data_IF_536614738761
#
_entry.id   IF_536614738761
#
_cell.length_a   1.000
_cell.length_b   1.000
_cell.length_c   1.000
_cell.angle_alpha   90.00
_cell.angle_beta   90.00
_cell.angle_gamma   90.00
#
_symmetry.space_group_name_H-M   'P 1'
#
loop_
_entity.id
_entity.type
_entity.pdbx_description
1 polymer ?
#
# COMPACT_ATOMS: atom_id res chain seq x y z
N UNK A 1 67.63 67.39 20.36
CA UNK A 1 66.97 66.18 21.62
C UNK A 1 65.70 66.37 22.33
N UNK A 2 65.07 67.50 22.07
CA UNK A 2 63.70 67.91 22.57
C UNK A 2 62.73 67.08 21.87
N UNK A 3 62.62 66.87 20.46
CA UNK A 3 61.62 66.00 19.37
C UNK A 3 61.84 64.47 19.80
N UNK A 4 62.52 64.02 20.08
CA UNK A 4 62.48 62.52 20.25
C UNK A 4 62.02 61.71 21.74
N UNK A 5 61.95 63.10 22.44
CA UNK A 5 61.46 62.93 24.05
C UNK A 5 59.53 62.87 23.81
N UNK A 6 59.18 63.98 23.16
CA UNK A 6 57.85 64.34 22.69
C UNK A 6 57.30 62.98 21.86
N UNK A 7 57.83 62.46 21.32
CA UNK A 7 57.51 61.73 20.30
C UNK A 7 57.36 59.88 20.93
N UNK A 8 58.81 59.74 21.98
CA UNK A 8 58.73 58.80 22.62
C UNK A 8 57.23 58.79 23.47
N UNK A 9 56.99 60.04 24.50
CA UNK A 9 55.70 59.98 25.27
C UNK A 9 54.76 59.90 24.47
N UNK A 10 54.06 60.03 23.25
CA UNK A 10 53.14 60.38 22.41
C UNK A 10 53.00 58.84 22.20
N UNK A 11 53.74 57.88 22.04
CA UNK A 11 53.69 56.52 21.53
C UNK A 11 53.54 55.59 22.98
N UNK A 12 54.22 56.13 23.77
CA UNK A 12 53.76 55.35 25.26
C UNK A 12 52.30 56.03 25.95
N UNK A 13 52.36 57.32 25.50
CA UNK A 13 50.02 57.34 26.01
C UNK A 13 49.89 56.55 25.21
N UNK A 14 49.96 56.66 23.57
CA UNK A 14 49.02 55.79 22.60
C UNK A 14 48.87 54.48 22.92
N UNK A 15 50.32 53.56 22.64
CA UNK A 15 50.25 52.40 23.34
C UNK A 15 49.70 52.18 25.14
N UNK A 16 49.33 53.05 25.79
CA UNK A 16 48.54 52.71 27.18
C UNK A 16 47.38 52.94 26.62
N UNK A 17 46.58 53.45 25.58
CA UNK A 17 45.28 53.61 25.48
C UNK A 17 44.87 52.49 24.55
N UNK A 18 45.94 52.17 23.75
CA UNK A 18 45.46 51.01 22.77
C UNK A 18 45.09 49.68 23.97
N UNK A 19 46.20 49.23 25.01
CA UNK A 19 45.96 48.54 25.53
C UNK A 19 44.46 48.47 26.40
N UNK A 20 44.19 49.85 27.19
CA UNK A 20 43.02 49.72 27.61
C UNK A 20 41.77 49.28 27.25
N UNK A 21 41.87 49.88 26.36
CA UNK A 21 40.70 49.78 25.07
C UNK A 21 41.05 48.00 24.59
N UNK A 22 42.24 47.49 24.39
CA UNK A 22 41.81 45.46 24.51
C UNK A 22 41.26 44.81 25.37
N UNK A 23 41.76 45.87 26.77
CA UNK A 23 41.75 44.66 27.73
C UNK A 23 39.80 45.45 27.98
N UNK A 24 39.11 46.62 27.58
CA UNK A 24 37.52 47.09 27.41
C UNK A 24 37.16 45.51 26.24
N UNK A 25 37.62 45.21 25.40
CA UNK A 25 36.64 44.70 24.23
C UNK A 25 37.43 43.60 24.61
N UNK A 26 38.18 43.18 25.67
CA UNK A 26 38.20 41.18 25.95
C UNK A 26 37.29 41.22 27.05
N UNK A 27 37.04 42.10 27.95
CA UNK A 27 36.04 42.03 28.88
C UNK A 27 34.46 41.86 27.92
N UNK A 28 34.34 42.65 27.46
CA UNK A 28 33.06 42.87 26.34
C UNK A 28 32.82 41.42 25.66
N UNK A 29 34.20 41.14 25.23
CA UNK A 29 33.89 39.59 24.83
C UNK A 29 33.42 38.33 25.76
N UNK A 30 34.15 38.57 26.63
CA UNK A 30 34.70 37.76 27.61
C UNK A 30 32.83 37.40 27.88
N UNK A 31 31.90 38.31 28.20
CA UNK A 31 30.80 38.84 28.30
C UNK A 31 29.99 37.78 27.59
N UNK A 32 30.15 38.80 26.47
CA UNK A 32 29.40 38.27 25.41
C UNK A 32 29.51 36.83 25.00
N UNK A 33 30.55 35.92 25.31
CA UNK A 33 30.79 34.45 25.41
C UNK A 33 30.23 33.97 26.85
N UNK A 34 30.28 34.39 28.19
CA UNK A 34 29.69 33.67 29.48
C UNK A 34 28.09 34.12 28.93
N UNK A 35 27.60 35.04 28.66
CA UNK A 35 26.31 35.29 27.86
C UNK A 35 25.75 34.44 26.72
N UNK A 36 26.91 33.69 26.07
CA UNK A 36 26.51 32.80 24.98
C UNK A 36 26.45 31.73 25.26
N UNK A 37 27.10 31.45 26.40
CA UNK A 37 26.96 30.11 27.15
C UNK A 37 26.00 29.81 28.32
N UNK A 38 25.32 30.84 28.43
CA UNK A 38 24.18 30.88 29.38
C UNK A 38 23.05 30.50 28.85
N UNK A 39 22.84 31.38 27.47
CA UNK A 39 21.98 30.52 26.26
C UNK A 39 22.24 29.48 25.92
N UNK A 40 22.49 28.21 26.62
CA UNK A 40 22.41 26.88 26.08
C UNK A 40 20.36 26.97 25.71
N UNK A 41 20.59 26.52 24.61
CA UNK A 41 19.21 26.08 24.13
C UNK A 41 18.43 25.47 25.26
N UNK A 42 16.81 26.07 25.83
CA UNK A 42 16.60 24.90 26.54
C UNK A 42 16.00 23.35 25.81
N UNK A 43 16.90 22.38 26.65
CA UNK A 43 16.89 21.27 26.16
C UNK A 43 15.70 20.90 26.29
N UNK A 44 14.95 21.11 25.48
CA UNK A 44 13.46 20.33 25.70
C UNK A 44 13.79 18.67 25.89
N UNK A 45 13.97 18.93 27.15
CA UNK A 45 13.64 17.32 28.16
C UNK A 45 12.43 16.71 27.63
N UNK A 46 12.20 16.05 26.31
CA UNK A 46 11.46 15.25 26.26
C UNK A 46 10.89 14.51 26.91
N UNK A 47 10.21 14.23 27.67
CA UNK A 47 9.58 13.46 28.93
C UNK A 47 9.63 11.73 28.83
N UNK A 48 10.58 10.68 29.44
CA UNK A 48 10.35 9.54 28.70
C UNK A 48 9.22 8.96 28.30
N UNK A 49 8.21 9.61 28.76
CA UNK A 49 6.90 9.08 28.15
C UNK A 49 6.81 9.95 27.17
N UNK A 50 6.99 10.67 26.09
CA UNK A 50 6.54 11.11 25.12
C UNK A 50 7.76 10.46 24.17
N UNK A 51 8.74 10.20 24.48
CA UNK A 51 10.21 9.14 23.90
C UNK A 51 9.01 8.01 23.33
N UNK A 52 8.52 7.41 24.20
CA UNK A 52 7.98 6.18 24.78
C UNK A 52 6.64 5.89 23.52
N UNK A 53 5.88 7.27 23.16
CA UNK A 53 4.47 7.26 23.07
C UNK A 53 5.07 7.64 21.57
N UNK A 54 6.24 8.62 21.01
CA UNK A 54 6.65 8.71 19.90
C UNK A 54 7.53 7.48 18.94
N UNK A 55 7.85 6.54 19.63
CA UNK A 55 8.02 5.37 19.35
C UNK A 55 7.25 4.17 18.54
N UNK A 56 6.40 4.14 20.23
CA UNK A 56 5.06 3.57 19.42
C UNK A 56 4.16 3.77 18.57
N UNK A 57 4.17 5.30 18.38
CA UNK A 57 3.34 5.85 17.21
C UNK A 57 4.08 5.27 16.23
N UNK A 58 5.49 5.75 15.99
CA UNK A 58 6.11 5.30 14.98
C UNK A 58 6.13 3.79 14.20
N UNK A 59 6.17 2.96 15.01
CA UNK A 59 6.23 1.84 14.66
C UNK A 59 4.70 1.47 14.35
N UNK A 60 3.55 2.19 14.84
CA UNK A 60 1.89 1.62 14.38
C UNK A 60 1.93 2.25 12.74
N UNK A 61 2.62 3.52 12.51
CA UNK A 61 2.67 4.08 11.07
C UNK A 61 3.91 3.18 10.27
N UNK A 62 4.72 2.12 10.81
CA UNK A 62 5.72 1.64 9.93
C UNK A 62 4.77 0.05 9.45
N UNK A 63 4.19 -0.09 10.66
CA UNK A 63 3.37 -1.31 10.27
C UNK A 63 2.23 -1.36 9.39
N UNK A 64 1.44 -0.18 8.97
CA UNK A 64 0.36 0.28 8.77
C UNK A 64 0.73 0.65 7.04
N UNK A 65 1.92 1.13 7.00
CA UNK A 65 2.95 0.96 5.74
C UNK A 65 3.07 0.05 5.10
N UNK A 66 3.64 -0.80 5.84
CA UNK A 66 3.55 -2.20 4.81
C UNK A 66 2.94 -3.20 4.54
N UNK A 67 1.64 -2.67 5.57
CA UNK A 67 0.56 -3.83 5.50
C UNK A 67 -0.34 -3.05 3.69
N UNK A 68 0.07 -1.62 3.54
CA UNK A 68 -0.27 -1.53 2.31
C UNK A 68 0.82 -1.07 1.11
N UNK A 69 1.30 -2.30 1.33
CA UNK A 69 2.72 -1.63 0.48
C UNK A 69 2.12 -2.76 -0.77
N UNK A 70 2.51 -1.80 -2.05
CA UNK A 70 2.09 -2.58 -3.51
C UNK A 70 3.40 -3.60 -3.56
N UNK A 71 3.24 -4.42 -4.67
CA UNK A 71 4.11 -5.04 -5.35
C UNK A 71 5.49 -4.85 -5.59
N UNK A 72 5.45 -3.42 -6.32
CA UNK A 72 6.59 -2.57 -6.86
C UNK A 72 7.29 -1.39 -5.13
N UNK A 73 6.74 -1.87 -4.33
CA UNK A 73 7.35 -1.66 -3.02
C UNK A 73 8.70 -2.34 -2.38
N UNK A 74 9.77 -2.14 -1.73
CA UNK A 74 10.37 -2.05 -1.17
C UNK A 74 9.79 -3.46 0.40
N UNK A 75 8.94 -3.12 0.93
CA UNK A 75 8.15 -3.57 2.07
C UNK A 75 7.53 -4.39 1.37
N UNK A 76 6.80 -5.01 0.48
CA UNK A 76 6.09 -6.00 -0.44
C UNK A 76 6.37 -7.57 0.46
N UNK A 77 7.63 -7.55 0.61
CA UNK A 77 7.96 -8.51 0.89
C UNK A 77 7.52 -9.00 1.90
N UNK A 78 8.13 -7.94 3.54
CA UNK A 78 7.50 -7.86 4.49
C UNK A 78 5.90 -8.00 4.88
N UNK A 79 5.42 -7.32 3.88
CA UNK A 79 3.63 -7.55 3.89
C UNK A 79 3.62 -8.76 3.57
N UNK A 80 3.98 -9.88 2.47
CA UNK A 80 3.60 -10.92 2.15
C UNK A 80 3.60 -11.80 3.67
N UNK A 81 5.35 -11.47 4.11
CA UNK A 81 5.48 -12.73 5.27
C UNK A 81 4.65 -12.38 6.43
N UNK A 82 4.20 -11.23 6.64
CA UNK A 82 3.66 -10.79 7.72
C UNK A 82 1.62 -12.01 7.27
N UNK A 83 1.16 -11.40 6.17
CA UNK A 83 0.35 -11.99 5.80
C UNK A 83 0.51 -13.58 5.73
N UNK A 84 0.90 -14.30 5.17
CA UNK A 84 1.18 -15.81 5.44
C UNK A 84 1.72 -16.27 7.04
N UNK A 85 2.45 -15.52 8.21
CA UNK A 85 1.94 -15.79 8.77
C UNK A 85 0.59 -15.51 10.11
N UNK A 86 0.28 -14.98 9.11
CA UNK A 86 -1.51 -15.03 10.03
C UNK A 86 -1.95 -16.05 9.87
N UNK A 87 -2.00 -16.97 8.64
CA UNK A 87 -2.58 -18.09 8.62
C UNK A 87 -2.85 -18.63 9.80
N UNK A 88 -2.03 -19.13 10.53
CA UNK A 88 -1.60 -19.89 11.71
C UNK A 88 -2.67 -19.48 12.76
N UNK A 89 -3.37 -18.12 12.63
CA UNK A 89 -3.90 -17.80 13.80
C UNK A 89 -5.24 -17.43 13.23
N UNK A 90 -5.70 -17.70 12.38
CA UNK A 90 -6.96 -17.31 11.54
C UNK A 90 -7.98 -19.05 11.91
N UNK A 91 -9.16 -18.55 12.24
CA UNK A 91 -10.05 -19.51 12.43
C UNK A 91 -10.30 -20.62 11.05
N UNK A 92 -10.59 -19.72 9.96
CA UNK A 92 -10.44 -20.50 8.92
C UNK A 92 -9.59 -20.07 8.26
N UNK A 93 -8.40 -20.74 8.07
CA UNK A 93 -7.16 -20.77 7.33
C UNK A 93 -7.68 -20.92 5.60
N UNK A 94 -8.21 -21.37 5.49
CA UNK A 94 -8.70 -22.15 3.86
C UNK A 94 -9.32 -20.54 3.37
N UNK A 95 -10.52 -20.19 3.96
CA UNK A 95 -10.87 -19.12 3.54
C UNK A 95 -9.72 -18.06 3.43
N UNK A 96 -9.23 -17.13 4.24
CA UNK A 96 -8.58 -16.46 4.22
C UNK A 96 -7.39 -16.66 3.20
N UNK A 97 -6.57 -17.97 3.06
CA UNK A 97 -6.03 -18.15 1.98
C UNK A 97 -6.75 -17.79 0.82
N UNK A 98 -7.79 -18.19 0.69
CA UNK A 98 -8.53 -18.25 -0.96
C UNK A 98 -8.40 -16.68 -0.97
N UNK A 99 -9.12 -15.64 -0.28
CA UNK A 99 -9.18 -14.57 -0.60
C UNK A 99 -7.75 -13.71 -0.95
N UNK A 100 -6.76 -14.44 0.14
CA UNK A 100 -5.43 -14.01 -0.21
C UNK A 100 -4.80 -14.22 -1.60
N UNK A 101 -5.26 -15.21 -1.68
CA UNK A 101 -5.24 -15.35 -3.72
C UNK A 101 -5.69 -14.98 -4.47
N UNK A 102 -6.58 -14.48 -4.40
CA UNK A 102 -7.63 -13.88 -5.33
C UNK A 102 -6.95 -12.19 -5.12
N UNK A 103 -6.43 -11.28 -4.07
CA UNK A 103 -6.70 -10.30 -4.01
C UNK A 103 -5.21 -10.07 -4.72
N UNK A 104 -4.25 -11.33 -4.87
CA UNK A 104 -2.85 -11.23 -5.20
C UNK A 104 -2.20 -11.17 -6.84
N UNK A 105 -3.89 -12.36 -7.02
CA UNK A 105 -3.80 -12.40 -8.74
C UNK A 105 -4.81 -11.12 -9.11
N UNK A 106 -5.81 -9.94 -8.27
CA UNK A 106 -6.02 -9.18 -8.61
C UNK A 106 -4.56 -8.03 -9.14
N UNK A 107 -4.10 -7.76 -7.81
CA UNK A 107 -2.79 -7.15 -7.64
C UNK A 107 -1.34 -7.56 -8.84
N UNK A 108 -1.12 -8.61 -9.36
CA UNK A 108 -0.72 -8.53 -10.71
C UNK A 108 -1.54 -7.99 -11.56
N UNK A 109 -2.81 -8.31 -12.06
CA UNK A 109 -3.41 -7.93 -13.08
C UNK A 109 -2.86 -6.44 -13.52
N UNK A 110 -3.03 -5.55 -12.70
CA UNK A 110 -3.51 -4.23 -12.22
C UNK A 110 -1.83 -4.26 -13.00
N UNK A 111 -0.61 -4.63 -12.40
CA UNK A 111 0.90 -4.23 -12.48
C UNK A 111 1.10 -4.80 -14.07
N UNK A 112 0.10 -5.92 -14.70
CA UNK A 112 0.73 -6.12 -15.83
C UNK A 112 -0.39 -4.93 -16.77
N UNK A 113 -1.13 -4.19 -16.44
CA UNK A 113 -2.26 -3.47 -17.26
C UNK A 113 -1.05 -2.12 -17.13
N UNK A 114 -0.75 -2.34 -16.47
CA UNK A 114 0.44 -0.46 -15.93
C UNK A 114 1.74 -1.26 -16.84
N UNK A 115 1.92 -2.08 -17.13
CA UNK A 115 3.33 -2.46 -18.01
C UNK A 115 4.14 -2.47 -16.73
N UNK A 116 4.40 -2.41 -15.72
CA UNK A 116 5.18 -3.25 -14.73
C UNK A 116 5.29 -4.59 -14.44
N UNK A 117 6.72 -4.99 -15.15
CA UNK A 117 6.59 -6.51 -15.46
C UNK A 117 7.34 -6.91 -13.77
N UNK A 118 8.17 -6.40 -13.38
CA UNK A 118 8.71 -6.60 -12.13
C UNK A 118 7.81 -6.76 -10.92
N UNK A 119 6.86 -5.80 -10.57
CA UNK A 119 5.90 -5.58 -10.17
C UNK A 119 4.90 -7.19 -10.41
N UNK A 120 4.54 -6.95 -10.70
CA UNK A 120 3.70 -8.23 -11.65
C UNK A 120 4.28 -9.68 -11.41
N UNK A 121 5.54 -9.44 -11.63
CA UNK A 121 6.32 -10.56 -11.40
C UNK A 121 6.02 -11.51 -9.57
N UNK A 122 6.49 -10.66 -9.01
CA UNK A 122 6.45 -10.29 -7.43
C UNK A 122 5.19 -10.59 -6.97
N UNK A 123 4.13 -10.39 -7.87
CA UNK A 123 2.86 -10.27 -7.06
C UNK A 123 2.24 -11.99 -7.66
N UNK A 124 2.38 -12.57 -8.58
CA UNK A 124 2.26 -13.79 -9.39
C UNK A 124 3.01 -14.89 -8.36
N UNK A 125 4.20 -14.34 -7.90
CA UNK A 125 5.18 -15.43 -6.91
C UNK A 125 4.67 -15.55 -5.56
N UNK A 126 4.18 -14.44 -5.05
CA UNK A 126 3.06 -14.75 -3.80
C UNK A 126 1.96 -15.20 -4.16
N UNK A 127 1.34 -15.10 -5.06
CA UNK A 127 -0.07 -15.87 -5.62
C UNK A 127 0.38 -17.19 -5.46
N UNK A 128 1.38 -17.55 -6.15
CA UNK A 128 1.33 -19.32 -6.47
C UNK A 128 2.39 -19.97 -4.92
N UNK A 129 2.52 -19.08 -4.26
CA UNK A 129 2.74 -19.40 -2.94
C UNK A 129 1.58 -19.18 -1.83
N UNK A 130 0.46 -18.28 -1.82
CA UNK A 130 -0.63 -18.56 -1.27
C UNK A 130 -1.42 -19.86 -1.70
N UNK A 131 -1.69 -20.20 -3.74
CA UNK A 131 -1.82 -21.20 -3.71
C UNK A 131 -1.42 -22.74 -2.99
N UNK A 132 -0.28 -22.78 -3.41
CA UNK A 132 0.73 -23.95 -2.37
C UNK A 132 0.11 -23.78 -1.22
N UNK A 133 0.07 -23.17 -0.21
CA UNK A 133 -0.14 -23.33 1.25
C UNK A 133 -2.21 -23.81 1.40
N UNK A 134 -2.54 -23.21 0.35
CA UNK A 134 -4.39 -23.67 0.22
C UNK A 134 -3.82 -24.91 -0.21
N UNK A 135 -2.94 -25.70 -1.32
CA UNK A 135 -3.21 -26.61 -1.54
C UNK A 135 -2.86 -27.47 -0.54
N UNK A 136 -2.37 -27.31 0.64
CA UNK A 136 -1.00 -28.14 1.73
C UNK A 136 -2.83 -28.25 2.82
N UNK A 137 -3.19 -27.20 3.16
CA UNK A 137 -4.06 -26.81 3.99
C UNK A 137 -5.40 -27.52 3.59
N UNK A 138 -5.89 -27.48 2.41
CA UNK A 138 -7.07 -27.93 1.72
C UNK A 138 -6.69 -29.58 1.91
N UNK A 139 -8.14 -30.53 3.10
CA UNK A 139 -7.81 -31.97 2.47
C UNK A 139 -8.38 -32.31 1.06
N UNK A 140 -7.76 -33.07 0.12
CA UNK A 140 -8.10 -33.82 -1.27
C UNK A 140 -9.30 -33.80 -0.68
N UNK A 141 -10.95 -34.09 -1.47
CA UNK A 141 -11.68 -34.96 -0.82
C UNK A 141 -11.61 -36.34 -1.32
N UNK A 142 -11.29 -36.98 -0.31
CA UNK A 142 -11.91 -38.13 -0.34
C UNK A 142 -13.40 -38.69 -0.28
N UNK A 143 -13.67 -38.93 -1.78
CA UNK A 143 -15.41 -39.54 -2.01
C UNK A 143 -16.76 -38.66 -1.00
N UNK A 144 -16.69 -37.81 -2.44
CA UNK A 144 -17.90 -37.31 -3.04
C UNK A 144 -18.57 -38.50 -3.25
N UNK A 145 -20.57 -39.15 -3.01
CA UNK A 145 -20.59 -40.16 -3.88
C UNK A 145 -21.15 -40.00 -4.66
N UNK A 146 -20.47 -41.13 -5.72
CA UNK A 146 -21.31 -41.30 -7.38
C UNK A 146 -22.74 -40.69 -7.21
N UNK A 147 -23.23 -39.98 -8.39
CA UNK A 147 -24.48 -40.70 -9.15
C UNK A 147 -24.03 -41.13 -9.87
N UNK A 148 -24.48 -42.42 -10.40
CA UNK A 148 -24.22 -43.32 -11.50
C UNK A 148 -25.47 -43.06 -12.54
N UNK A 149 -25.30 -42.45 -13.49
CA UNK A 149 -25.75 -43.01 -14.51
C UNK A 149 -25.12 -41.95 -15.97
N UNK A 150 -24.42 -43.43 -16.99
CA UNK A 150 -24.45 -43.12 -18.60
C UNK A 150 -24.38 -41.46 -19.03
N UNK A 151 -23.44 -41.16 -19.64
CA UNK A 151 -23.42 -41.74 -21.21
C UNK A 151 -21.98 -41.67 -21.99
N UNK A 152 -21.57 -42.93 -22.37
CA UNK A 152 -19.69 -43.25 -23.22
C UNK A 152 -20.41 -42.30 -24.22
N UNK A 153 -18.68 -41.82 -24.50
CA UNK A 153 -18.21 -40.98 -25.41
C UNK A 153 -16.77 -41.64 -25.73
N UNK A 154 -15.82 -42.62 -26.39
CA UNK A 154 -14.58 -43.55 -26.46
C UNK A 154 -13.65 -42.47 -27.46
N UNK A 155 -12.48 -42.77 -26.25
CA UNK A 155 -10.94 -42.65 -26.84
C UNK A 155 -10.16 -41.55 -27.69
N UNK A 156 -8.94 -41.52 -27.84
CA UNK A 156 -7.86 -42.71 -27.23
C UNK A 156 -6.55 -41.43 -26.90
N UNK A 157 -6.16 -42.49 -25.65
CA UNK A 157 -4.85 -42.30 -25.06
C UNK A 157 -3.68 -41.45 -26.29
N UNK A 158 -2.99 -40.16 -26.45
CA UNK A 158 -1.69 -40.64 -26.82
C UNK A 158 -0.27 -41.40 -26.17
N UNK A 159 0.24 -42.15 -26.78
CA UNK A 159 1.17 -43.33 -26.71
C UNK A 159 2.63 -42.37 -26.38
N UNK A 160 3.78 -43.16 -25.26
CA UNK A 160 5.02 -42.89 -25.66
C UNK A 160 5.86 -42.35 -26.80
N UNK A 161 6.42 -41.11 -26.30
CA UNK A 161 7.89 -40.64 -26.59
C UNK A 161 8.62 -41.92 -27.02
N UNK A 162 8.85 -41.60 -28.42
CA UNK A 162 10.45 -41.63 -28.85
C UNK A 162 11.69 -40.67 -29.28
N UNK A 163 12.58 -40.44 -28.22
CA UNK A 163 13.57 -39.65 -28.44
C UNK A 163 13.87 -40.78 -29.89
N UNK A 164 14.64 -40.00 -30.78
CA UNK A 164 15.18 -39.93 -31.71
C UNK A 164 16.34 -38.77 -32.23
N UNK A 165 17.53 -39.01 -31.55
CA UNK A 165 18.91 -38.55 -31.98
C UNK A 165 19.14 -38.32 -34.14
N UNK A 166 19.50 -37.41 -34.46
CA UNK A 166 20.38 -37.14 -35.57
C UNK A 166 20.87 -36.41 -35.76
N UNK A 167 22.05 -36.39 -36.02
CA UNK A 167 23.03 -35.33 -36.27
C UNK A 167 22.71 -34.46 -37.40
N UNK A 168 22.95 -33.35 -38.10
CA UNK A 168 23.12 -32.12 -39.03
C UNK A 168 24.37 -32.21 -39.96
N UNK A 169 23.88 -32.62 -41.47
CA UNK A 169 24.60 -32.14 -42.43
C UNK A 169 24.18 -31.71 -43.78
N UNK A 170 24.76 -31.10 -44.36
CA UNK A 170 25.16 -30.99 -45.76
C UNK A 170 24.40 -29.07 -46.35
N UNK A 171 25.41 -28.17 -46.53
CA UNK A 171 25.47 -27.21 -47.20
C UNK A 171 25.07 -27.57 -48.62
N UNK A 172 24.43 -26.85 -49.48
CA UNK A 172 25.17 -26.42 -50.67
C UNK A 172 25.05 -24.96 -51.08
N UNK A 173 26.10 -23.94 -51.55
CA UNK A 173 26.01 -23.31 -52.85
C UNK A 173 25.46 -21.79 -52.84
N UNK A 174 26.30 -20.74 -52.69
CA UNK A 174 26.17 -19.06 -53.65
C UNK A 174 25.93 -19.70 -54.95
N UNK A 175 25.50 -18.88 -55.25
CA UNK A 175 24.82 -18.62 -57.18
C UNK A 175 25.00 -16.99 -57.40
N UNK A 176 26.13 -16.91 -58.35
CA UNK A 176 26.87 -15.41 -58.28
C UNK A 176 25.44 -14.47 -58.83
N UNK A 177 25.52 -13.01 -58.24
CA UNK A 177 25.25 -11.98 -58.42
C UNK A 177 25.09 -11.37 -60.49
N UNK A 178 23.77 -11.04 -60.71
CA UNK A 178 23.75 -10.55 -61.94
C UNK A 178 24.42 -9.25 -61.75
N UNK A 179 25.27 -8.66 -62.65
CA UNK A 179 25.90 -7.03 -62.81
C UNK A 179 24.45 -6.40 -63.52
N UNK A 180 24.08 -5.10 -62.68
CA UNK A 180 23.33 -3.99 -63.47
C UNK A 180 23.93 -3.20 -64.66
N UNK A 181 23.34 -3.38 -65.36
CA UNK A 181 23.35 -2.02 -66.63
C UNK A 181 23.50 -0.70 -65.99
N UNK A 182 24.26 -0.36 -66.69
CA UNK A 182 24.40 1.65 -66.35
C UNK A 182 22.48 2.31 -67.09
N UNK A 183 22.10 2.80 -66.15
CA UNK A 183 20.78 3.72 -66.34
C UNK A 183 21.24 5.11 -66.63
N UNK A 184 20.85 5.46 -67.79
CA UNK A 184 20.86 6.81 -68.32
C UNK A 184 20.60 7.93 -67.47
N UNK A 185 21.02 8.76 -66.83
CA UNK A 185 20.83 10.18 -66.05
C UNK A 185 19.78 10.73 -66.86
N UNK A 186 17.90 10.64 -66.13
CA UNK A 186 17.22 11.63 -66.58
C UNK A 186 17.74 13.29 -65.64
N UNK A 187 17.72 14.22 -66.47
CA UNK A 187 17.44 15.28 -65.99
C UNK A 187 16.52 16.01 -65.06
N UNK A 188 16.52 16.22 -64.13
CA UNK A 188 16.21 16.90 -62.52
C UNK A 188 15.39 17.80 -63.20
N UNK A 189 13.68 17.66 -62.80
CA UNK A 189 12.73 18.25 -62.86
C UNK A 189 13.16 19.40 -61.66
N UNK A 190 12.74 20.28 -61.49
CA UNK A 190 12.59 21.19 -59.92
C UNK A 190 11.21 20.52 -59.21
N UNK A 191 12.06 20.55 -58.51
CA UNK A 191 10.72 20.06 -57.06
C UNK A 191 10.34 21.64 -56.78
N UNK A 192 8.48 21.20 -56.90
CA UNK A 192 7.39 22.72 -56.08
C UNK A 192 8.96 22.49 -54.83
N UNK A 193 8.30 24.24 -54.05
CA UNK A 193 8.07 24.49 -53.02
C UNK A 193 7.43 24.31 -52.26
N UNK A 194 7.59 23.01 -50.85
CA UNK A 194 6.72 22.91 -49.85
C UNK A 194 5.96 23.60 -49.45
N UNK A 195 4.70 23.96 -49.32
CA UNK A 195 4.42 25.39 -48.48
C UNK A 195 4.69 24.88 -47.19
N UNK A 196 4.78 25.75 -46.06
CA UNK A 196 5.30 25.69 -44.49
C UNK A 196 4.25 25.39 -43.75
N UNK A 197 4.15 23.99 -42.75
CA UNK A 197 3.00 23.65 -41.77
C UNK A 197 2.48 25.29 -41.13
N UNK A 198 0.74 25.38 -41.30
CA UNK A 198 0.59 26.18 -40.42
C UNK A 198 0.82 25.82 -38.85
N UNK A 199 0.91 26.80 -38.03
CA UNK A 199 1.00 26.44 -36.45
C UNK A 199 -0.40 25.35 -35.89
N UNK A 200 -0.35 24.52 -35.84
CA UNK A 200 -1.48 23.84 -34.90
C UNK A 200 -1.62 24.17 -33.70
N UNK A 201 -2.62 24.64 -33.40
CA UNK A 201 -3.16 25.26 -32.10
C UNK A 201 -2.83 24.79 -30.66
N UNK A 202 -2.20 25.02 -30.02
CA UNK A 202 -1.60 24.52 -28.61
C UNK A 202 -2.98 23.41 -28.19
N UNK A 203 -2.94 22.47 -27.33
CA UNK A 203 -4.62 21.75 -26.94
C UNK A 203 -4.35 22.74 -25.60
N UNK A 204 -5.22 23.12 -25.18
CA UNK A 204 -5.55 24.10 -23.65
C UNK A 204 -5.67 22.71 -22.73
N UNK A 205 -4.51 22.55 -22.15
CA UNK A 205 -4.82 21.71 -21.17
C UNK A 205 -5.88 21.90 -19.97
N UNK A 206 -7.29 21.71 -20.11
CA UNK A 206 -7.92 21.40 -19.42
C UNK A 206 -7.69 21.01 -17.85
N UNK A 207 -7.40 21.92 -16.68
CA UNK A 207 -7.23 21.56 -15.47
C UNK A 207 -8.05 20.67 -14.94
N UNK A 208 -7.48 19.49 -14.40
CA UNK A 208 -8.23 18.07 -14.01
C UNK A 208 -9.02 19.39 -12.77
N UNK A 209 -10.47 19.16 -12.97
CA UNK A 209 -11.71 19.40 -11.94
C UNK A 209 -10.99 18.69 -11.07
N UNK A 210 -10.62 19.24 -9.67
CA UNK A 210 -10.81 18.98 -8.39
C UNK A 210 -11.69 18.17 -7.81
N UNK A 211 -12.05 16.76 -7.78
CA UNK A 211 -13.31 16.02 -7.26
C UNK A 211 -12.97 16.37 -6.00
N UNK A 212 -14.27 17.11 -5.60
CA UNK A 212 -14.15 17.25 -4.02
C UNK A 212 -13.76 15.93 -3.12
N UNK A 213 -12.78 16.25 -2.23
CA UNK A 213 -12.15 15.09 -1.58
C UNK A 213 -13.74 14.73 -0.26
N UNK A 214 -14.52 13.61 0.01
CA UNK A 214 -15.26 13.50 0.70
C UNK A 214 -15.13 13.71 2.24
N UNK A 215 -15.94 14.71 2.74
CA UNK A 215 -15.64 14.73 3.88
C UNK A 215 -15.81 13.66 5.02
N UNK A 216 -15.17 13.39 5.99
CA UNK A 216 -15.57 12.42 7.07
C UNK A 216 -17.15 13.20 7.93
N UNK A 217 -17.92 12.43 8.07
CA UNK A 217 -19.25 12.77 9.06
C UNK A 217 -19.60 11.55 10.15
N UNK A 218 -20.01 12.00 11.10
CA UNK A 218 -20.40 11.28 12.36
C UNK A 218 -22.20 10.42 11.68
N UNK A 219 -22.05 8.66 11.34
CA UNK A 219 -22.81 8.31 10.90
C UNK A 219 -23.78 7.40 11.85
N UNK A 220 -24.73 7.88 12.19
CA UNK A 220 -25.50 6.69 12.78
C UNK A 220 -25.87 5.43 12.42
N UNK A 221 -25.75 4.03 12.74
CA UNK A 221 -26.12 3.50 12.24
C UNK A 221 -26.99 2.30 13.03
N UNK A 222 -28.35 1.76 12.57
CA UNK A 222 -29.05 0.67 13.67
C UNK A 222 -29.24 -0.33 12.54
N UNK A 223 -29.95 -1.14 13.30
CA UNK A 223 -30.51 -2.59 13.14
C UNK A 223 -31.29 -3.10 14.11
N UNK A 224 -31.79 -4.37 13.50
CA UNK A 224 -31.94 -5.89 14.12
C UNK A 224 -30.93 -6.50 14.31
N UNK A 225 -30.62 -7.69 15.62
CA UNK A 225 -30.13 -8.76 15.26
C UNK A 225 -30.75 -10.04 15.67
N UNK A 226 -31.09 -10.90 14.86
CA UNK A 226 -32.15 -12.00 14.83
C UNK A 226 -31.28 -13.18 14.69
N UNK A 227 -31.81 -14.25 15.79
CA UNK A 227 -31.47 -15.40 15.59
C UNK A 227 -32.44 -16.51 14.44
N UNK A 228 -31.64 -17.54 13.61
CA UNK A 228 -32.34 -18.20 12.78
C UNK A 228 -33.89 -18.69 12.99
N UNK A 229 -34.34 -18.17 14.20
CA UNK A 229 -35.57 -18.71 14.79
C UNK A 229 -36.20 -16.89 14.19
N UNK A 230 -36.05 -16.26 14.13
CA UNK A 230 -36.80 -14.68 14.42
C UNK A 230 -36.29 -14.22 16.26
N UNK A 231 -36.15 -15.01 16.82
CA UNK A 231 -36.22 -14.60 18.23
C UNK A 231 -34.67 -12.98 17.65
N UNK A 232 -35.14 -12.17 18.74
CA UNK A 232 -34.12 -11.60 18.93
C UNK A 232 -32.83 -11.61 20.02
N UNK A 233 -31.57 -11.34 19.44
CA UNK A 233 -30.47 -11.92 20.42
C UNK A 233 -30.02 -10.57 21.39
N UNK A 234 -29.79 -10.62 22.76
CA UNK A 234 -29.41 -10.20 23.53
C UNK A 234 -28.06 -9.96 24.00
N UNK A 235 -27.28 -9.32 23.78
CA UNK A 235 -25.72 -9.14 23.93
C UNK A 235 -25.09 -9.51 23.26
N UNK A 236 -25.45 -9.49 21.67
CA UNK A 236 -24.71 -9.62 20.48
C UNK A 236 -23.63 -8.37 20.67
N UNK A 237 -22.71 -9.06 20.09
CA UNK A 237 -21.39 -8.07 19.97
C UNK A 237 -21.08 -7.51 18.65
N UNK A 238 -21.14 -6.30 18.32
CA UNK A 238 -20.38 -5.88 17.01
C UNK A 238 -19.32 -5.74 16.72
N UNK A 239 -18.73 -5.53 15.78
CA UNK A 239 -17.47 -4.98 15.58
C UNK A 239 -17.63 -4.59 14.25
N UNK A 240 -16.36 -4.13 13.49
CA UNK A 240 -15.85 -3.69 12.19
C UNK A 240 -15.22 -4.92 11.50
N UNK A 241 -14.36 -6.06 12.78
CA UNK A 241 -13.56 -6.63 12.17
C UNK A 241 -13.99 -8.24 13.11
N UNK A 242 -13.67 -9.26 12.17
CA UNK A 242 -14.02 -10.84 12.32
C UNK A 242 -13.86 -11.25 13.46
N UNK A 243 -12.88 -10.42 14.65
CA UNK A 243 -12.24 -10.70 15.85
C UNK A 243 -12.08 -9.72 16.54
N UNK A 244 -12.68 -8.70 16.07
CA UNK A 244 -12.50 -7.49 17.17
C UNK A 244 -12.74 -7.60 17.86
N UNK A 245 -12.24 -5.75 18.38
CA UNK A 245 -13.15 -5.52 19.86
C UNK A 245 -14.47 -5.33 19.65
N UNK A 246 -15.41 -5.18 20.81
CA UNK A 246 -16.95 -5.23 20.75
C UNK A 246 -16.95 -3.32 20.40
N UNK A 247 -17.68 -2.64 20.00
CA UNK A 247 -18.00 -1.98 19.66
C UNK A 247 -19.40 -1.34 20.03
N UNK A 248 -20.16 -2.11 19.75
CA UNK A 248 -21.69 -1.54 19.93
C UNK A 248 -22.30 -3.28 20.63
N UNK A 249 -23.21 -3.04 21.28
CA UNK A 249 -23.94 -4.45 22.12
C UNK A 249 -25.44 -4.46 20.94
N UNK A 250 -26.15 -5.43 21.03
CA UNK A 250 -27.31 -5.45 20.62
C UNK A 250 -28.19 -6.22 22.01
N UNK A 251 -28.92 -4.86 22.47
CA UNK A 251 -30.35 -4.82 23.20
C UNK A 251 -31.57 -5.07 22.89
N UNK A 252 -32.31 -6.16 23.49
CA UNK A 252 -33.70 -6.72 22.46
C UNK A 252 -33.32 -6.85 21.31
N UNK A 253 -32.38 -7.45 20.43
CA UNK A 253 -32.26 -7.89 19.24
C UNK A 253 -31.82 -6.34 19.02
N UNK A 254 -32.09 -5.25 19.16
CA UNK A 254 -31.51 -3.66 18.64
C UNK A 254 -30.31 -3.53 18.80
N UNK A 255 -28.91 -2.99 17.86
CA UNK A 255 -27.88 -2.14 17.45
C UNK A 255 -28.40 -1.07 17.20
N UNK A 256 -27.43 0.29 18.44
CA UNK A 256 -27.23 0.97 18.05
C UNK A 256 -25.48 1.39 18.22
N UNK A 257 -24.78 2.11 16.73
CA UNK A 257 -23.76 2.61 16.96
C UNK A 257 -23.83 3.82 15.84
N UNK A 258 -22.23 4.59 16.52
CA UNK A 258 -22.01 5.86 16.06
C UNK A 258 -20.54 5.68 15.29
N UNK A 259 -20.30 5.98 14.31
CA UNK A 259 -18.85 6.35 13.88
C UNK A 259 -18.53 6.82 13.00
N UNK A 260 -17.34 7.60 12.59
CA UNK A 260 -16.98 8.35 11.44
C UNK A 260 -16.50 7.49 10.20
N UNK A 261 -17.59 7.97 8.75
CA UNK A 261 -17.26 7.38 7.58
C UNK A 261 -17.67 8.65 6.94
N UNK A 262 -17.26 8.10 5.23
CA UNK A 262 -17.30 9.05 4.18
C UNK A 262 -18.74 8.99 3.20
N UNK A 263 -19.65 9.60 2.95
CA UNK A 263 -20.59 9.33 1.93
C UNK A 263 -20.02 8.58 0.95
N UNK A 264 -20.66 7.29 0.58
CA UNK A 264 -20.56 6.30 -0.49
C UNK A 264 -19.07 5.09 0.27
N UNK A 265 -19.08 5.65 1.16
CA UNK A 265 -18.00 4.26 1.86
C UNK A 265 -19.33 3.10 2.22
N UNK A 266 -18.23 1.96 1.68
CA UNK A 266 -18.81 1.11 1.90
C UNK A 266 -18.61 0.33 3.82
N UNK A 267 -19.12 -0.03 4.26
CA UNK A 267 -18.97 -0.53 5.87
C UNK A 267 -18.94 -2.41 6.11
N UNK A 268 -18.64 -3.00 6.49
CA UNK A 268 -19.03 -3.86 6.98
C UNK A 268 -18.68 -3.74 8.23
N UNK A 269 -19.62 -4.59 8.96
CA UNK A 269 -20.27 -4.97 10.83
C UNK A 269 -20.29 -6.60 10.32
N UNK A 270 -19.73 -7.00 11.57
CA UNK A 270 -19.38 -8.23 11.71
C UNK A 270 -20.47 -8.44 13.36
N UNK A 271 -21.12 -9.77 13.69
CA UNK A 271 -21.82 -9.64 14.72
C UNK A 271 -21.71 -10.87 15.07
N UNK A 272 -21.32 -10.73 16.30
CA UNK A 272 -21.17 -12.53 17.11
C UNK A 272 -21.68 -12.50 18.53
N UNK A 273 -22.70 -13.75 18.93
CA UNK A 273 -22.64 -13.96 20.07
C UNK A 273 -22.58 -15.49 20.71
N UNK A 274 -22.03 -15.47 21.86
CA UNK A 274 -21.75 -16.91 22.31
C UNK A 274 -23.17 -17.29 23.43
N UNK A 275 -24.03 -18.35 23.07
CA UNK A 275 -24.90 -19.14 23.14
C UNK A 275 -24.40 -20.47 23.16
N UNK A 276 -24.15 -20.87 24.81
CA UNK A 276 -24.31 -22.55 24.57
C UNK A 276 -25.26 -23.29 24.31
N UNK A 277 -26.64 -22.63 24.49
CA UNK A 277 -27.61 -23.30 24.03
C UNK A 277 -27.97 -24.10 22.93
N UNK A 278 -27.45 -22.96 21.87
CA UNK A 278 -27.43 -23.02 20.27
C UNK A 278 -26.28 -23.74 19.71
N UNK A 279 -25.35 -23.99 20.60
CA UNK A 279 -23.92 -24.64 19.74
C UNK A 279 -22.89 -23.93 19.82
N UNK A 280 -22.93 -22.81 20.34
CA UNK A 280 -21.75 -21.90 20.58
C UNK A 280 -21.49 -20.66 19.96
N UNK A 281 -20.38 -20.11 19.87
CA UNK A 281 -20.85 -18.89 19.11
C UNK A 281 -20.92 -18.55 17.45
N UNK A 282 -22.33 -17.88 17.54
CA UNK A 282 -22.90 -17.67 16.37
C UNK A 282 -22.41 -16.31 15.05
N UNK A 283 -22.30 -16.23 14.46
CA UNK A 283 -22.02 -15.12 13.46
C UNK A 283 -22.66 -14.91 12.74
N UNK A 284 -23.14 -13.54 12.50
CA UNK A 284 -23.40 -12.48 11.33
C UNK A 284 -22.61 -11.58 10.34
N UNK A 285 -23.06 -11.29 9.12
CA UNK A 285 -22.55 -9.98 8.66
C UNK A 285 -23.22 -9.20 8.34
N UNK A 286 -23.01 -8.01 7.78
CA UNK A 286 -23.89 -7.06 7.06
C UNK A 286 -22.85 -5.75 6.41
N UNK A 287 -23.33 -5.74 4.95
CA UNK A 287 -21.88 -4.84 4.71
C UNK A 287 -23.14 -3.44 3.79
N UNK A 288 -22.65 -2.47 4.13
CA UNK A 288 -23.68 -0.79 3.69
C UNK A 288 -23.17 0.03 3.30
N UNK A 289 -23.41 0.48 2.52
CA UNK A 289 -22.90 1.53 1.81
C UNK A 289 -23.67 3.36 2.56
N UNK A 290 -22.63 3.61 2.96
CA UNK A 290 -22.88 5.36 3.68
C UNK A 290 -23.21 5.91 2.74
N UNK A 291 -24.93 5.99 2.61
CA UNK A 291 -26.12 7.27 1.93
C UNK A 291 -25.69 8.34 2.47
N UNK A 292 -25.70 8.85 3.93
CA UNK A 292 -25.70 9.87 4.95
C UNK A 292 -25.47 9.92 6.36
N UNK A 293 -25.60 10.51 7.31
CA UNK A 293 -25.73 10.78 8.81
C UNK A 293 -26.66 9.43 9.62
N UNK A 294 -27.69 9.48 9.03
CA UNK A 294 -28.20 7.57 9.03
C UNK A 294 -28.36 6.60 8.06
N UNK A 295 -27.89 5.67 9.08
CA UNK A 295 -28.01 4.49 8.05
C UNK A 295 -28.69 2.94 8.37
N UNK A 296 -30.01 2.93 8.06
CA UNK A 296 -30.65 1.70 8.44
C UNK A 296 -29.16 0.05 8.04
N UNK A 297 -29.44 -0.63 8.86
CA UNK A 297 -28.32 -1.81 9.04
C UNK A 297 -29.54 -3.08 8.54
N UNK A 298 -30.76 -2.63 8.61
CA UNK A 298 -31.55 -3.78 8.36
C UNK A 298 -31.96 -5.15 9.46
N UNK A 299 -31.81 -6.04 8.91
CA UNK A 299 -31.87 -7.13 10.02
C UNK A 299 -30.72 -7.89 9.61
N UNK A 300 -30.18 -8.60 10.43
CA UNK A 300 -29.23 -9.30 10.59
C UNK A 300 -29.26 -10.65 11.23
N UNK A 301 -28.97 -12.00 10.59
CA UNK A 301 -29.89 -13.11 11.42
C UNK A 301 -28.35 -13.72 11.67
N UNK A 302 -28.35 -14.42 12.80
CA UNK A 302 -26.72 -15.30 13.13
C UNK A 302 -27.15 -16.57 12.93
N UNK A 303 -25.99 -17.13 12.62
CA UNK A 303 -25.65 -18.61 12.39
C UNK A 303 -24.37 -19.13 12.79
#
# INVERSE_FOLDING_TARGET
MQDSLARALGGLKGARMDDVAADEIRKRLEQAWTERGARRRPRFVIPGFARAFAVAALVVVVAFATMRAPADSPLYGARVAIEDSLVSLQSDPVDYLSQLYAERLEEAARFEATGNALAASRARSAQSDALRLLNQISPKPEQSPEPSASTAISVPSPSATPETTASPTESPTVAPTPTPRPTTARTATPKPATPSPTPTPKPTTTKPSVTPTPTPMDVHAYGYVLYADGSPVNGACVSTSLDGICVAGSNNGRIDLQFSARKGQSITLYVRNYDAARGGTLHGKVTVTVGGPEVALGTITLR
#
